data_IF_396929454205
#
_entry.id   IF_396929454205
#
_cell.length_a   1.000
_cell.length_b   1.000
_cell.length_c   1.000
_cell.angle_alpha   90.00
_cell.angle_beta   90.00
_cell.angle_gamma   90.00
#
_symmetry.space_group_name_H-M   'P 1'
#
loop_
_entity.id
_entity.type
_entity.pdbx_description
1 polymer ?
#
# COMPACT_ATOMS: atom_id res chain seq x y z
N UNK A 1 -6.42 -5.95 18.26
CA UNK A 1 -6.19 -6.00 16.98
C UNK A 1 -6.80 -6.38 16.47
N UNK A 2 -7.72 -6.06 15.27
CA UNK A 2 -9.08 -6.51 14.59
C UNK A 2 -7.93 -7.30 13.52
N UNK A 3 -8.48 -8.63 13.87
CA UNK A 3 -7.81 -9.58 12.91
C UNK A 3 -9.31 -9.97 11.71
N UNK A 4 -9.13 -10.44 10.52
CA UNK A 4 -10.01 -10.70 9.35
C UNK A 4 -9.28 -12.21 8.85
N UNK A 5 -10.53 -13.16 8.84
CA UNK A 5 -10.24 -14.09 8.28
C UNK A 5 -9.99 -13.81 6.63
N UNK A 6 -9.54 -13.77 5.47
CA UNK A 6 -9.26 -14.30 4.29
C UNK A 6 -9.25 -15.54 4.02
N UNK A 7 -10.62 -16.14 3.14
CA UNK A 7 -10.99 -17.72 2.40
C UNK A 7 -10.38 -17.42 1.52
N UNK A 8 -8.74 -17.66 1.27
CA UNK A 8 -8.16 -18.32 -0.19
C UNK A 8 -7.41 -19.23 -0.35
N UNK A 9 -7.27 -20.11 -1.05
CA UNK A 9 -6.27 -20.91 -1.88
C UNK A 9 -5.00 -20.26 -2.58
N UNK A 10 -5.50 -18.87 -3.02
CA UNK A 10 -4.34 -18.43 -3.67
C UNK A 10 -3.69 -17.29 -2.81
N UNK A 11 -2.09 -17.58 -3.09
CA UNK A 11 -0.92 -16.83 -1.97
C UNK A 11 -0.60 -15.67 -2.31
N UNK A 12 -0.89 -15.31 -3.72
CA UNK A 12 -0.77 -13.92 -4.65
C UNK A 12 -1.79 -13.08 -4.23
N UNK A 13 -3.18 -13.42 -4.13
CA UNK A 13 -4.53 -12.66 -3.70
C UNK A 13 -4.33 -12.08 -2.44
N UNK A 14 -3.53 -13.00 -1.12
CA UNK A 14 -3.40 -13.27 0.53
C UNK A 14 -2.41 -11.82 0.27
N UNK A 15 -1.32 -11.82 -0.54
CA UNK A 15 -0.52 -10.74 -0.49
C UNK A 15 -0.71 -9.20 -0.72
N UNK A 16 -1.60 -9.66 -1.89
CA UNK A 16 -2.02 -8.40 -2.15
C UNK A 16 -3.08 -7.79 -1.31
N UNK A 17 -4.30 -8.46 -0.41
CA UNK A 17 -5.15 -7.92 0.00
C UNK A 17 -4.48 -8.04 1.84
N UNK A 18 -2.87 -7.82 2.07
CA UNK A 18 -2.77 -7.38 3.25
C UNK A 18 -1.88 -6.35 2.90
N UNK A 19 -1.13 -6.21 1.71
CA UNK A 19 -1.13 -4.82 1.29
C UNK A 19 -1.93 -3.88 1.22
N UNK A 20 -3.16 -3.83 0.74
CA UNK A 20 -4.77 -3.05 0.80
C UNK A 20 -5.02 -2.97 1.60
N UNK A 21 -4.94 -4.13 2.29
CA UNK A 21 -5.71 -3.77 3.83
C UNK A 21 -4.49 -3.67 5.23
N UNK A 22 -3.52 -2.70 4.42
CA UNK A 22 -2.45 -2.43 5.66
C UNK A 22 -2.82 -1.79 6.96
N UNK A 23 -2.86 -2.40 8.38
CA UNK A 23 -2.90 -2.13 9.48
C UNK A 23 -4.34 -3.10 10.07
N UNK A 24 -4.45 -3.86 9.19
CA UNK A 24 -5.37 -4.88 9.71
C UNK A 24 -4.67 -5.86 9.56
N UNK A 25 -5.12 -7.03 10.65
CA UNK A 25 -4.15 -8.86 10.82
C UNK A 25 -5.30 -9.64 9.84
N UNK A 26 -4.74 -9.86 8.58
CA UNK A 26 -5.20 -10.75 7.51
C UNK A 26 -5.19 -11.88 7.77
N UNK A 27 -5.79 -12.94 8.57
CA UNK A 27 -5.11 -14.45 8.86
C UNK A 27 -5.93 -14.87 7.04
N UNK A 28 -5.29 -16.11 6.57
CA UNK A 28 -5.44 -16.72 5.65
C UNK A 28 -6.06 -18.19 5.88
N UNK A 29 -7.19 -18.40 5.20
CA UNK A 29 -7.96 -19.89 5.17
C UNK A 29 -8.10 -20.65 4.38
N UNK A 30 -7.58 -21.30 4.37
CA UNK A 30 -7.62 -22.34 3.36
C UNK A 30 -8.68 -23.74 3.26
N UNK A 31 -9.86 -23.35 3.15
CA UNK A 31 -10.79 -24.62 3.19
C UNK A 31 -11.52 -24.47 2.00
N UNK A 32 -12.30 -25.59 1.48
CA UNK A 32 -13.14 -25.94 0.36
C UNK A 32 -14.14 -25.14 0.27
N UNK A 33 -14.63 -24.45 -0.51
CA UNK A 33 -15.80 -23.58 -0.41
C UNK A 33 -16.99 -24.35 -1.63
N UNK A 34 -17.83 -24.37 -1.78
CA UNK A 34 -19.16 -24.89 -2.31
C UNK A 34 -18.66 -23.90 -3.55
N UNK A 35 -19.04 -24.78 -4.60
CA UNK A 35 -19.24 -23.78 -6.20
C UNK A 35 -20.63 -23.19 -5.80
N UNK A 36 -20.87 -21.62 -6.09
CA UNK A 36 -21.61 -21.51 -6.05
C UNK A 36 -22.83 -21.41 -7.52
N UNK A 37 -24.01 -22.06 -8.03
CA UNK A 37 -24.52 -22.12 -8.71
C UNK A 37 -25.84 -20.86 -9.54
N UNK A 38 -24.90 -19.62 -9.38
CA UNK A 38 -25.26 -18.47 -9.80
C UNK A 38 -24.25 -18.12 -11.33
N UNK A 39 -24.63 -17.16 -11.89
CA UNK A 39 -24.01 -16.93 -13.06
C UNK A 39 -23.01 -15.45 -12.18
N UNK A 40 -23.82 -14.44 -11.32
CA UNK A 40 -23.79 -13.75 -11.15
C UNK A 40 -22.97 -13.71 -9.73
N UNK A 41 -21.54 -12.40 -10.42
CA UNK A 41 -20.66 -12.45 -9.44
C UNK A 41 -20.67 -12.31 -8.19
N UNK A 42 -21.63 -11.60 -7.59
CA UNK A 42 -22.26 -11.30 -6.35
C UNK A 42 -22.98 -12.23 -5.58
N UNK A 43 -24.02 -13.06 -6.07
CA UNK A 43 -24.49 -14.18 -5.97
C UNK A 43 -23.40 -15.50 -5.43
N UNK A 44 -22.52 -15.78 -6.00
CA UNK A 44 -21.00 -16.44 -5.64
C UNK A 44 -20.84 -16.10 -4.60
N UNK A 45 -20.36 -14.95 -4.61
CA UNK A 45 -19.65 -14.28 -3.67
C UNK A 45 -20.38 -14.59 -2.01
N UNK A 46 -21.51 -14.02 -2.12
CA UNK A 46 -22.46 -13.75 -0.69
C UNK A 46 -22.72 -15.56 -0.25
N UNK A 47 -23.11 -16.52 -1.27
CA UNK A 47 -23.21 -17.73 -0.89
C UNK A 47 -21.68 -18.62 -0.21
N UNK A 48 -20.68 -18.31 -1.06
CA UNK A 48 -19.11 -18.93 -0.49
C UNK A 48 -18.69 -17.87 0.58
N UNK A 49 -18.92 -16.84 0.93
CA UNK A 49 -18.66 -16.12 2.06
C UNK A 49 -19.38 -16.84 3.56
N UNK A 50 -20.43 -17.26 3.40
CA UNK A 50 -21.75 -17.43 4.22
C UNK A 50 -21.34 -19.08 4.57
N UNK A 51 -20.68 -19.94 3.45
CA UNK A 51 -20.52 -21.22 3.53
C UNK A 51 -19.53 -21.46 4.20
N UNK A 52 -18.32 -19.67 4.29
CA UNK A 52 -17.11 -20.28 4.92
C UNK A 52 -17.18 -20.22 6.40
N UNK A 53 -18.07 -18.80 6.73
CA UNK A 53 -18.20 -18.47 7.98
C UNK A 53 -19.56 -20.04 8.76
N UNK A 54 -20.27 -20.43 7.90
CA UNK A 54 -20.83 -21.81 8.62
C UNK A 54 -19.05 -22.38 8.83
N UNK A 55 -18.47 -22.96 8.48
CA UNK A 55 -17.24 -24.06 8.64
C UNK A 55 -15.94 -23.17 9.68
N UNK A 56 -16.20 -21.97 9.45
CA UNK A 56 -14.83 -21.15 10.42
C UNK A 56 -15.61 -20.63 11.58
N UNK A 57 -16.60 -20.61 11.66
CA UNK A 57 -17.50 -19.94 13.21
C UNK A 57 -16.65 -18.49 13.38
N UNK A 58 -16.38 -17.81 12.26
CA UNK A 58 -15.17 -16.51 12.89
C UNK A 58 -15.53 -15.35 11.42
N UNK A 59 -15.51 -13.94 11.81
CA UNK A 59 -15.85 -12.97 10.85
C UNK A 59 -14.51 -13.21 9.67
N UNK A 60 -15.21 -13.41 8.50
CA UNK A 60 -14.38 -13.76 7.07
C UNK A 60 -15.12 -13.01 5.72
N UNK A 61 -13.80 -12.46 5.13
CA UNK A 61 -14.04 -12.36 3.53
C UNK A 61 -13.95 -13.31 2.48
N UNK A 62 -13.83 -13.00 1.61
CA UNK A 62 -13.44 -13.75 0.38
C UNK A 62 -13.61 -13.01 -0.57
N UNK A 63 -13.07 -13.34 -2.08
CA UNK A 63 -12.90 -12.56 -2.85
C UNK A 63 -13.42 -13.59 -4.58
N UNK A 64 -14.04 -13.09 -5.47
CA UNK A 64 -14.91 -13.60 -6.02
C UNK A 64 -14.51 -12.78 -7.71
N UNK A 65 -13.61 -13.53 -8.61
CA UNK A 65 -12.91 -12.39 -9.86
C UNK A 65 -13.68 -13.15 -11.15
N UNK A 66 -14.23 -12.14 -12.48
CA UNK A 66 -14.71 -12.48 -13.37
C UNK A 66 -13.72 -11.61 -15.03
N UNK A 67 -14.00 -12.30 -16.02
CA UNK A 67 -13.59 -11.13 -16.77
C UNK A 67 -14.49 -11.44 -17.88
N UNK A 68 -14.94 -10.09 -18.64
CA UNK A 68 -15.88 -10.29 -19.09
C UNK A 68 -15.41 -9.22 -20.73
N UNK A 69 -15.46 -9.81 -21.80
CA UNK A 69 -14.93 -9.60 -23.22
C UNK A 69 -15.90 -9.18 -24.29
N UNK A 70 -15.68 -7.42 -24.25
CA UNK A 70 -16.67 -7.36 -25.65
C UNK A 70 -16.46 -8.59 -27.29
N UNK A 71 -17.28 -9.37 -26.78
CA UNK A 71 -17.10 -10.31 -27.61
C UNK A 71 -18.69 -11.14 -28.70
N UNK A 72 -19.13 -11.13 -29.92
CA UNK A 72 -20.05 -12.31 -30.15
C UNK A 72 -20.12 -13.26 -29.54
N UNK A 73 -19.17 -14.02 -29.17
CA UNK A 73 -19.16 -15.11 -28.67
C UNK A 73 -19.41 -14.81 -26.94
N UNK A 74 -20.52 -15.83 -26.70
CA UNK A 74 -20.97 -15.90 -25.19
C UNK A 74 -19.62 -16.29 -23.91
N UNK A 75 -19.20 -15.52 -23.91
CA UNK A 75 -17.78 -16.06 -22.47
C UNK A 75 -18.23 -14.78 -21.83
N UNK A 76 -18.48 -15.38 -20.32
CA UNK A 76 -18.50 -14.16 -19.44
C UNK A 76 -18.34 -14.83 -18.45
N UNK A 77 -17.19 -13.96 -17.24
CA UNK A 77 -16.80 -13.76 -16.02
C UNK A 77 -15.85 -15.37 -15.68
N UNK A 78 -16.50 -16.29 -14.80
CA UNK A 78 -16.07 -17.69 -14.24
C UNK A 78 -15.22 -18.15 -16.21
N UNK A 79 -16.30 -18.40 -17.00
CA UNK A 79 -15.75 -18.83 -17.83
C UNK A 79 -14.46 -18.91 -19.04
N UNK A 80 -14.37 -17.31 -19.58
CA UNK A 80 -13.15 -16.42 -19.38
C UNK A 80 -11.76 -16.99 -19.08
N UNK A 81 -11.90 -17.41 -17.51
CA UNK A 81 -11.30 -17.38 -17.15
C UNK A 81 -10.26 -19.02 -17.34
N UNK A 82 -11.52 -20.01 -16.89
CA UNK A 82 -11.32 -21.06 -17.35
C UNK A 82 -10.80 -21.75 -19.14
N UNK A 83 -11.20 -20.84 -20.19
CA UNK A 83 -10.64 -20.81 -21.17
C UNK A 83 -8.92 -20.30 -21.25
N UNK A 84 -9.01 -19.11 -20.79
CA UNK A 84 -7.79 -18.25 -20.35
C UNK A 84 -6.52 -19.55 -19.80
N UNK A 85 -6.87 -20.62 -19.23
CA UNK A 85 -6.27 -21.13 -18.24
C UNK A 85 -6.03 -22.90 -19.32
N UNK A 86 -6.60 -22.90 -19.70
CA UNK A 86 -7.26 -23.73 -20.90
C UNK A 86 -6.32 -24.07 -22.27
N UNK A 87 -6.48 -22.68 -22.73
CA UNK A 87 -5.60 -22.23 -24.35
C UNK A 87 -4.45 -21.58 -23.85
N UNK A 88 -4.03 -21.47 -22.15
CA UNK A 88 -3.03 -20.81 -22.10
C UNK A 88 -2.78 -19.10 -22.48
N UNK A 89 -1.86 -18.39 -22.24
CA UNK A 89 -1.75 -17.21 -22.52
C UNK A 89 -1.52 -16.75 -23.77
N UNK A 90 -0.71 -17.13 -24.66
CA UNK A 90 -0.42 -17.11 -26.15
C UNK A 90 -1.64 -17.70 -27.09
N UNK A 91 -1.98 -19.19 -26.66
CA UNK A 91 -3.36 -18.62 -27.48
C UNK A 91 -4.55 -18.01 -27.17
N UNK A 92 -4.57 -17.65 -26.24
CA UNK A 92 -5.98 -16.41 -26.03
C UNK A 92 -6.04 -15.27 -26.62
N UNK A 93 -4.50 -14.44 -26.40
CA UNK A 93 -4.29 -13.77 -26.94
C UNK A 93 -3.94 -13.34 -28.46
N UNK A 94 -3.73 -14.47 -28.81
CA UNK A 94 -4.08 -14.46 -30.27
C UNK A 94 -5.36 -14.61 -30.85
N UNK A 95 -6.62 -15.23 -30.41
CA UNK A 95 -7.59 -15.65 -30.25
C UNK A 95 -8.56 -13.80 -29.77
N UNK A 96 -8.01 -13.31 -28.72
CA UNK A 96 -8.91 -12.57 -28.50
C UNK A 96 -8.35 -10.95 -28.02
N UNK A 97 -7.10 -11.06 -29.00
CA UNK A 97 -6.21 -9.80 -29.19
C UNK A 97 -6.71 -8.34 -29.36
N UNK A 98 -6.73 -7.67 -28.82
CA UNK A 98 -7.35 -5.91 -28.71
C UNK A 98 -8.67 -6.31 -28.62
N UNK A 99 -9.43 -7.03 -28.39
CA UNK A 99 -10.68 -7.22 -27.65
C UNK A 99 -10.43 -6.32 -26.28
N UNK A 100 -11.50 -5.40 -26.18
CA UNK A 100 -12.28 -4.97 -25.18
C UNK A 100 -12.90 -5.37 -24.04
N UNK A 101 -13.14 -5.33 -22.77
CA UNK A 101 -13.66 -5.38 -21.80
C UNK A 101 -13.70 -4.94 -20.58
N UNK A 102 -13.59 -5.46 -19.59
CA UNK A 102 -13.41 -5.50 -17.82
C UNK A 102 -13.42 -6.49 -17.23
N UNK A 103 -12.66 -6.43 -16.11
CA UNK A 103 -12.05 -7.54 -15.37
C UNK A 103 -12.75 -6.85 -14.23
N UNK A 104 -13.56 -7.83 -13.13
CA UNK A 104 -14.36 -7.84 -12.51
C UNK A 104 -13.96 -8.57 -10.93
N UNK A 105 -14.12 -7.89 -9.91
CA UNK A 105 -13.74 -8.49 -8.56
C UNK A 105 -15.12 -7.63 -7.42
N UNK A 106 -16.00 -9.16 -6.86
CA UNK A 106 -16.51 -9.01 -5.60
C UNK A 106 -16.12 -9.58 -4.54
N UNK A 107 -15.71 -8.85 -3.77
CA UNK A 107 -15.26 -8.84 -2.17
C UNK A 107 -16.85 -8.84 -0.88
N UNK A 108 -16.84 -10.02 -0.68
CA UNK A 108 -17.98 -10.13 0.32
C UNK A 108 -17.46 -10.44 1.74
N UNK A 109 -17.89 -9.67 2.86
CA UNK A 109 -17.80 -10.03 4.20
C UNK A 109 -18.70 -10.26 5.13
N UNK A 110 -18.58 -11.05 5.78
CA UNK A 110 -19.57 -11.41 7.12
C UNK A 110 -18.70 -11.52 8.20
N UNK A 111 -19.71 -10.33 9.37
CA UNK A 111 -19.19 -10.56 11.00
C UNK A 111 -19.47 -11.97 11.44
N UNK A 112 -21.17 -12.23 11.50
CA UNK A 112 -22.25 -12.96 12.04
C UNK A 112 -22.65 -13.72 11.05
N UNK A 113 -22.19 -14.28 9.99
CA UNK A 113 -23.06 -15.11 9.18
C UNK A 113 -24.26 -15.19 8.68
N UNK A 114 -25.00 -13.75 8.83
CA UNK A 114 -26.13 -13.46 8.53
C UNK A 114 -26.21 -12.41 7.77
N UNK A 115 -25.53 -11.00 7.98
CA UNK A 115 -25.09 -9.99 7.09
C UNK A 115 -24.32 -10.03 6.07
N UNK A 116 -24.23 -10.01 5.11
CA UNK A 116 -23.50 -10.07 3.72
C UNK A 116 -23.00 -8.52 3.41
N UNK A 117 -21.98 -7.71 3.36
CA UNK A 117 -21.57 -6.86 2.73
C UNK A 117 -20.78 -6.96 1.73
N UNK A 118 -20.99 -6.23 0.39
CA UNK A 118 -20.50 -6.53 -0.72
C UNK A 118 -19.79 -5.29 -1.34
N UNK A 119 -18.47 -5.48 -1.99
CA UNK A 119 -17.45 -4.27 -2.18
C UNK A 119 -17.25 -4.84 -3.56
N UNK A 120 -17.60 -4.01 -4.89
CA UNK A 120 -17.15 -4.36 -5.86
C UNK A 120 -16.40 -3.62 -6.40
N UNK A 121 -15.41 -3.88 -7.44
CA UNK A 121 -14.49 -2.86 -7.97
C UNK A 121 -14.57 -3.85 -9.61
N UNK A 122 -13.75 -2.44 -10.01
CA UNK A 122 -14.14 -3.60 -11.84
C UNK A 122 -12.35 -2.86 -12.74
N UNK A 123 -11.87 -3.25 -13.29
CA UNK A 123 -10.98 -2.30 -14.40
C UNK A 123 -11.30 -2.96 -15.83
N UNK A 124 -11.43 -1.85 -16.38
CA UNK A 124 -11.66 -1.49 -18.26
C UNK A 124 -10.16 -1.39 -18.66
N UNK A 125 -10.30 -2.08 -19.94
CA UNK A 125 -9.24 -2.73 -20.50
C UNK A 125 -9.32 -3.16 -22.04
N UNK A 126 -7.90 -3.69 -22.12
CA UNK A 126 -8.18 -4.54 -23.71
C UNK A 126 -7.08 -6.43 -23.62
N UNK A 127 -7.55 -6.99 -24.21
CA UNK A 127 -6.90 -8.40 -24.12
C UNK A 127 -5.52 -7.78 -25.02
N UNK A 128 -4.52 -8.08 -24.68
CA UNK A 128 -3.07 -7.84 -25.40
C UNK A 128 -2.95 -8.69 -26.67
N UNK A 129 -2.05 -8.28 -27.59
CA UNK A 129 -1.54 -8.63 -28.77
C UNK A 129 -1.05 -9.94 -28.80
N UNK A 130 0.07 -9.83 -27.76
CA UNK A 130 0.93 -11.11 -27.21
C UNK A 130 0.93 -11.26 -25.79
N UNK A 131 1.20 -12.32 -24.90
CA UNK A 131 1.13 -11.96 -23.30
C UNK A 131 2.68 -11.31 -23.37
N UNK A 132 2.65 -10.59 -22.10
CA UNK A 132 3.78 -9.68 -21.27
C UNK A 132 4.14 -10.06 -20.15
N UNK A 133 5.10 -9.64 -19.90
CA UNK A 133 5.68 -9.71 -18.38
C UNK A 133 5.83 -10.92 -17.76
N UNK A 134 6.53 -11.35 -16.62
CA UNK A 134 6.98 -12.48 -16.01
C UNK A 134 6.22 -12.70 -14.79
N UNK A 135 5.74 -11.78 -14.55
CA UNK A 135 5.42 -11.75 -12.59
C UNK A 135 3.73 -11.84 -12.94
N UNK A 136 2.82 -12.29 -11.60
CA UNK A 136 1.83 -12.35 -11.65
C UNK A 136 0.96 -13.52 -11.86
N UNK A 137 -0.47 -13.34 -12.05
CA UNK A 137 -1.23 -14.50 -11.85
C UNK A 137 -2.54 -14.30 -12.77
N UNK A 138 -3.14 -15.71 -13.21
CA UNK A 138 -4.20 -15.48 -14.46
C UNK A 138 -4.41 -15.08 -15.35
N UNK A 139 -5.12 -13.54 -15.66
CA UNK A 139 -5.09 -12.48 -16.57
C UNK A 139 -3.71 -11.25 -16.98
N UNK A 140 -3.04 -11.11 -15.52
CA UNK A 140 -2.24 -10.56 -15.57
C UNK A 140 -1.18 -10.17 -16.65
N UNK A 141 -0.79 -11.04 -17.37
CA UNK A 141 -0.20 -11.05 -18.70
C UNK A 141 -0.60 -10.87 -19.89
N UNK A 142 -1.68 -11.06 -19.85
CA UNK A 142 -3.32 -10.10 -21.13
C UNK A 142 -3.26 -10.06 -21.18
N UNK A 143 -3.65 -9.11 -20.22
CA UNK A 143 -4.74 -7.97 -20.05
C UNK A 143 -3.64 -6.26 -20.09
N UNK A 144 -4.18 -5.34 -20.05
CA UNK A 144 -3.50 -4.25 -20.47
C UNK A 144 -4.96 -2.79 -20.22
N UNK A 145 -4.83 -2.49 -18.88
CA UNK A 145 -6.28 -1.64 -18.33
C UNK A 145 -5.75 -0.35 -18.97
N UNK A 146 -7.33 0.15 -18.90
CA UNK A 146 -7.19 1.71 -19.44
C UNK A 146 -5.91 2.98 -19.00
N UNK A 147 -5.60 3.81 -19.93
CA UNK A 147 -4.33 4.33 -19.40
C UNK A 147 -3.44 3.57 -19.83
N UNK A 148 -3.08 2.17 -19.94
CA UNK A 148 -1.89 1.85 -19.63
C UNK A 148 -1.43 1.52 -21.33
N UNK A 149 -0.25 0.81 -21.55
CA UNK A 149 0.18 0.23 -22.48
C UNK A 149 0.92 -0.66 -22.35
N UNK A 150 1.41 -1.26 -21.04
CA UNK A 150 1.68 -2.56 -20.02
C UNK A 150 0.36 -3.47 -19.99
N UNK A 151 1.10 -4.61 -20.05
CA UNK A 151 -0.21 -5.74 -19.13
C UNK A 151 0.21 -5.47 -17.37
N UNK A 152 -0.96 -5.65 -16.91
CA UNK A 152 -0.61 -5.85 -15.38
C UNK A 152 0.55 -6.92 -15.07
N UNK A 153 0.95 -7.66 -15.32
CA UNK A 153 2.74 -8.38 -15.21
C UNK A 153 3.14 -7.56 -15.33
N UNK A 154 3.15 -6.50 -16.25
CA UNK A 154 4.22 -5.71 -16.57
C UNK A 154 4.49 -4.59 -15.73
N UNK A 155 3.45 -4.38 -14.67
CA UNK A 155 3.53 -2.85 -13.76
C UNK A 155 4.23 -3.90 -12.68
N UNK A 156 4.51 -4.69 -12.42
CA UNK A 156 5.38 -5.43 -11.14
C UNK A 156 4.73 -4.98 -9.79
N UNK A 157 5.26 -4.45 -8.94
CA UNK A 157 4.64 -4.01 -7.59
C UNK A 157 3.57 -3.07 -7.82
N UNK A 158 3.24 -2.00 -9.02
CA UNK A 158 2.23 -1.03 -9.09
C UNK A 158 0.83 -1.37 -9.17
N UNK A 159 1.02 -3.32 -9.72
CA UNK A 159 0.06 -3.73 -10.01
C UNK A 159 -1.79 -3.28 -8.82
N UNK A 160 -0.90 -3.24 -7.88
CA UNK A 160 -2.21 -3.19 -6.41
C UNK A 160 -3.35 -2.22 -6.64
N UNK A 161 -2.13 -1.22 -7.11
CA UNK A 161 -3.47 0.22 -7.60
C UNK A 161 -3.55 0.83 -8.70
N UNK A 162 -3.17 -0.17 -9.97
CA UNK A 162 -4.30 -0.26 -11.23
C UNK A 162 -4.89 -1.37 -11.57
N UNK A 163 -5.24 -1.95 -10.94
CA UNK A 163 -6.12 -3.51 -10.76
C UNK A 163 -7.62 -3.57 -9.90
N UNK A 164 -8.74 -4.08 -10.60
CA UNK A 164 -9.55 -3.98 -10.00
C UNK A 164 -10.10 -4.04 -8.34
N UNK A 165 -9.09 -4.34 -7.49
CA UNK A 165 -8.97 -4.57 -6.18
C UNK A 165 -8.79 -3.34 -5.22
N UNK A 166 -8.24 -2.19 -6.03
CA UNK A 166 -7.84 -1.49 -4.70
C UNK A 166 -9.40 -0.89 -4.10
N UNK A 167 -10.53 -0.31 -5.19
CA UNK A 167 -11.36 0.21 -4.69
C UNK A 167 -12.02 -0.59 -3.25
N UNK A 168 -12.88 -1.89 -3.93
CA UNK A 168 -13.16 -2.69 -2.81
C UNK A 168 -12.50 -3.08 -1.85
N UNK A 169 -11.49 -3.15 -1.53
CA UNK A 169 -10.58 -3.25 -0.78
C UNK A 169 -10.28 -2.34 0.41
N UNK A 170 -10.23 -1.15 0.17
CA UNK A 170 -10.52 -0.35 0.59
C UNK A 170 -11.70 0.41 1.48
N UNK A 171 -12.83 0.02 0.70
CA UNK A 171 -14.08 0.02 1.33
C UNK A 171 -14.09 -1.39 2.89
N UNK A 172 -13.84 -2.50 2.21
CA UNK A 172 -13.73 -3.18 3.29
C UNK A 172 -12.64 -2.62 4.47
N UNK A 173 -11.70 -2.13 4.31
CA UNK A 173 -10.39 -1.53 5.07
C UNK A 173 -11.53 -0.27 5.83
N UNK A 174 -12.18 0.19 5.63
CA UNK A 174 -12.76 1.50 6.12
C UNK A 174 -14.25 0.80 6.88
N UNK A 175 -14.65 -0.22 6.58
CA UNK A 175 -15.75 -1.46 7.30
C UNK A 175 -15.32 -1.78 8.52
N UNK A 176 -14.21 -2.52 8.00
CA UNK A 176 -13.35 -3.51 9.26
C UNK A 176 -12.24 -2.41 10.45
N UNK A 177 -12.01 -1.17 9.91
CA UNK A 177 -11.60 0.13 10.87
C UNK A 177 -12.27 0.65 11.78
N UNK A 178 -13.96 0.95 11.52
CA UNK A 178 -15.00 1.65 11.79
C UNK A 178 -14.72 3.49 11.68
N UNK A 179 -14.50 4.24 12.73
CA UNK A 179 -14.57 5.43 13.06
C UNK A 179 -12.93 5.60 12.46
N UNK A 180 -12.68 6.57 10.74
CA UNK A 180 -11.69 7.11 10.47
C UNK A 180 -10.84 7.99 10.89
N UNK A 181 -10.00 8.38 10.91
CA UNK A 181 -9.43 9.70 11.11
C UNK A 181 -9.85 10.93 10.40
N UNK A 182 -9.83 11.78 10.40
CA UNK A 182 -10.24 13.28 10.61
C UNK A 182 -9.49 14.33 10.35
N UNK A 183 -8.96 14.43 9.06
CA UNK A 183 -7.84 15.74 9.81
C UNK A 183 -7.04 16.46 8.37
N UNK A 184 -5.74 16.79 8.75
CA UNK A 184 -4.77 16.79 8.20
C UNK A 184 -3.56 15.67 7.94
N UNK A 185 -3.24 15.60 6.55
CA UNK A 185 -2.47 14.15 6.07
C UNK A 185 -1.61 14.96 5.46
N UNK A 186 -0.20 14.24 5.59
CA UNK A 186 0.95 13.98 4.15
C UNK A 186 0.67 12.61 4.14
N UNK A 187 1.15 12.94 2.81
CA UNK A 187 1.43 11.51 2.09
C UNK A 187 2.66 11.35 1.17
N UNK A 188 2.96 10.63 1.06
CA UNK A 188 4.30 9.57 0.30
C UNK A 188 3.88 9.07 -0.57
N UNK A 189 3.77 8.54 -1.97
CA UNK A 189 4.65 7.68 -2.86
C UNK A 189 5.75 7.84 -3.13
N UNK A 190 6.50 6.12 -3.03
CA UNK A 190 7.77 5.46 -2.77
C UNK A 190 7.31 4.88 -4.31
N UNK A 191 8.48 5.51 -5.16
CA UNK A 191 9.02 4.72 -6.38
C UNK A 191 10.39 3.84 -6.37
N UNK A 192 10.31 2.59 -6.58
CA UNK A 192 11.29 2.10 -7.27
C UNK A 192 12.48 2.71 -7.87
N UNK A 193 13.85 2.73 -7.60
CA UNK A 193 15.14 3.36 -8.44
C UNK A 193 14.92 3.72 -9.85
N UNK A 194 15.11 5.03 -9.77
CA UNK A 194 14.60 5.60 -11.29
C UNK A 194 15.36 6.71 -11.30
N UNK A 195 15.67 7.32 -13.00
CA UNK A 195 15.61 8.69 -12.98
C UNK A 195 15.00 9.90 -11.91
N UNK A 196 15.66 9.96 -11.35
CA UNK A 196 15.11 11.39 -10.38
C UNK A 196 14.88 12.60 -11.11
N UNK A 197 15.09 12.79 -12.52
CA UNK A 197 14.73 14.34 -13.02
C UNK A 197 13.78 14.28 -14.00
N UNK A 198 13.73 12.51 -14.46
CA UNK A 198 12.11 12.14 -14.89
C UNK A 198 11.48 11.99 -13.61
N UNK A 199 11.61 11.61 -12.70
CA UNK A 199 10.70 11.70 -11.48
C UNK A 199 10.11 12.71 -11.03
N UNK A 200 11.06 13.95 -10.97
CA UNK A 200 10.84 15.04 -10.52
C UNK A 200 9.70 16.08 -11.12
N UNK A 201 10.61 15.80 -12.58
CA UNK A 201 9.34 16.75 -13.44
C UNK A 201 8.31 15.86 -13.93
N UNK A 202 7.75 14.78 -13.61
CA UNK A 202 6.74 14.05 -13.35
C UNK A 202 5.86 14.72 -12.23
N UNK A 203 6.53 14.50 -11.30
CA UNK A 203 6.10 14.99 -9.80
C UNK A 203 5.31 16.57 -10.07
N UNK A 204 6.04 17.30 -10.96
CA UNK A 204 5.73 18.55 -11.02
C UNK A 204 4.57 19.19 -11.71
N UNK A 205 4.48 17.94 -12.79
CA UNK A 205 3.18 18.09 -13.72
C UNK A 205 2.18 17.63 -12.96
N UNK A 206 2.35 16.86 -11.53
CA UNK A 206 0.99 16.04 -10.77
C UNK A 206 0.99 17.08 -9.85
N UNK A 207 1.69 18.65 -9.69
CA UNK A 207 1.58 19.16 -8.88
C UNK A 207 1.67 19.11 -7.04
N UNK A 208 2.81 17.68 -7.18
CA UNK A 208 2.97 17.25 -6.04
C UNK A 208 4.76 17.79 -5.63
N UNK A 209 5.25 17.59 -4.25
CA UNK A 209 6.75 17.70 -4.31
C UNK A 209 7.40 16.53 -4.96
N UNK A 210 8.68 16.58 -5.10
CA UNK A 210 9.79 15.33 -5.35
C UNK A 210 10.49 15.59 -4.31
N UNK A 211 10.91 14.08 -3.27
CA UNK A 211 11.59 13.99 -2.68
C UNK A 211 12.71 12.77 -2.98
N UNK A 212 13.61 12.64 -2.16
CA UNK A 212 14.67 11.95 -1.89
C UNK A 212 15.07 11.30 -0.77
N UNK A 213 15.11 10.47 -0.05
CA UNK A 213 15.32 9.97 0.77
C UNK A 213 16.44 8.89 0.98
N UNK A 214 17.85 9.00 0.78
CA UNK A 214 19.11 8.10 0.92
C UNK A 214 19.25 7.24 2.39
N UNK A 215 19.23 5.84 2.48
CA UNK A 215 19.28 5.42 3.61
C UNK A 215 21.13 5.10 3.42
N UNK A 216 21.79 4.60 4.20
CA UNK A 216 22.98 4.48 4.22
C UNK A 216 23.52 2.89 4.18
N UNK A 217 21.89 2.09 4.39
CA UNK A 217 22.23 0.58 4.42
C UNK A 217 20.55 0.33 4.25
N UNK A 218 20.22 -0.97 3.53
CA UNK A 218 18.60 -1.21 3.90
C UNK A 218 18.37 -1.85 2.20
N UNK A 219 17.32 -2.68 2.20
CA UNK A 219 17.18 -3.10 1.28
C UNK A 219 16.68 -2.48 0.00
N UNK A 220 16.33 -0.95 0.32
CA UNK A 220 15.92 0.27 -0.82
C UNK A 220 16.38 1.56 -0.32
N UNK A 221 17.67 1.41 -0.20
CA UNK A 221 18.36 2.27 0.41
C UNK A 221 18.16 3.93 -0.33
N UNK A 222 17.99 3.84 -1.93
CA UNK A 222 17.71 5.11 -2.49
C UNK A 222 15.27 5.14 -2.72
N UNK A 223 15.35 6.19 -1.88
CA UNK A 223 13.71 6.50 -2.11
C UNK A 223 13.09 7.59 -2.81
N UNK A 224 13.02 7.58 -3.90
CA UNK A 224 12.37 8.85 -4.52
C UNK A 224 10.74 8.80 -4.13
N UNK A 225 9.97 9.64 -3.43
CA UNK A 225 8.79 9.39 -3.12
C UNK A 225 8.14 11.10 -3.41
N UNK A 226 7.04 11.14 -3.79
CA UNK A 226 5.86 12.37 -3.83
C UNK A 226 5.92 12.54 -2.11
N UNK A 227 6.17 14.19 -1.76
CA UNK A 227 5.28 14.63 -0.78
C UNK A 227 4.12 15.51 -0.65
N UNK A 228 2.94 15.38 -0.46
CA UNK A 228 1.21 16.22 -1.01
C UNK A 228 0.68 15.94 1.02
N UNK A 229 -0.24 17.48 0.81
CA UNK A 229 -0.91 17.42 1.95
C UNK A 229 -2.18 17.39 1.52
N UNK A 230 -2.91 16.95 2.35
CA UNK A 230 -4.58 16.79 2.10
C UNK A 230 -5.14 16.83 3.70
N UNK A 231 -6.49 17.41 2.96
CA UNK A 231 -7.37 17.74 4.17
C UNK A 231 -8.62 16.87 3.82
N UNK A 232 -9.38 16.34 4.94
CA UNK A 232 -10.69 14.97 5.13
C UNK A 232 -11.05 14.17 5.64
N UNK A 233 -11.37 13.13 5.63
CA UNK A 233 -11.08 12.02 6.22
C UNK A 233 -10.16 11.22 5.13
N UNK A 234 -9.46 9.93 6.19
CA UNK A 234 -8.85 8.87 5.21
C UNK A 234 -9.17 8.20 4.22
N UNK A 235 -10.50 7.72 4.29
CA UNK A 235 -10.93 7.26 3.25
C UNK A 235 -10.60 8.18 2.07
N UNK A 236 -11.29 9.05 1.83
CA UNK A 236 -10.93 10.23 0.78
C UNK A 236 -9.61 10.41 0.17
N UNK A 237 -8.72 10.13 1.44
CA UNK A 237 -7.24 10.64 1.37
C UNK A 237 -7.01 9.80 0.78
N UNK A 238 -7.29 8.13 1.23
CA UNK A 238 -6.58 7.30 0.42
C UNK A 238 -6.73 7.13 -0.75
N UNK A 239 -8.35 7.48 -1.35
CA UNK A 239 -8.73 7.41 -2.53
C UNK A 239 -7.75 8.67 -3.70
N UNK A 240 -7.66 9.70 -2.83
CA UNK A 240 -6.26 10.82 -3.98
C UNK A 240 -5.38 9.98 -4.00
N UNK A 241 -4.28 9.61 -2.75
CA UNK A 241 -3.36 9.00 -2.97
C UNK A 241 -3.35 8.17 -3.45
N UNK A 242 -3.99 7.17 -3.44
CA UNK A 242 -3.95 5.72 -4.67
C UNK A 242 -4.43 6.25 -5.87
N UNK A 243 -4.78 7.27 -6.44
CA UNK A 243 -4.58 7.91 -7.82
C UNK A 243 -3.44 8.42 -7.97
N UNK A 244 -2.84 9.53 -7.34
CA UNK A 244 -1.35 9.90 -7.35
C UNK A 244 -0.46 8.83 -8.03
N UNK A 245 -0.63 7.68 -7.17
CA UNK A 245 0.18 6.49 -7.32
C UNK A 245 -0.24 5.47 -8.45
N UNK A 246 -1.28 5.07 -9.15
CA UNK A 246 -1.79 5.32 -10.52
C UNK A 246 -1.39 6.18 -11.27
N UNK A 247 -1.50 7.20 -11.26
CA UNK A 247 -0.38 8.14 -12.24
C UNK A 247 0.74 8.43 -12.79
N UNK A 248 1.51 7.62 -11.60
CA UNK A 248 2.96 7.52 -11.37
C UNK A 248 3.27 6.39 -12.42
N UNK A 249 2.64 4.77 -11.96
CA UNK A 249 2.48 4.29 -12.67
C UNK A 249 2.55 4.13 -13.93
N UNK A 250 1.16 5.09 -14.48
CA UNK A 250 1.33 5.04 -15.47
C UNK A 250 2.23 5.91 -16.33
N UNK A 251 2.82 6.89 -15.71
CA UNK A 251 3.95 7.65 -16.48
C UNK A 251 5.16 6.35 -16.34
N UNK A 252 5.53 5.33 -16.38
CA UNK A 252 6.54 4.43 -16.38
C UNK A 252 6.93 4.22 -14.95
N UNK A 253 6.48 4.98 -13.30
CA UNK A 253 7.33 4.66 -12.61
C UNK A 253 6.50 3.25 -11.75
N UNK A 254 7.67 3.04 -11.26
CA UNK A 254 7.31 1.24 -10.15
C UNK A 254 7.18 1.78 -8.59
N UNK A 255 5.50 2.13 -8.69
CA UNK A 255 5.25 1.61 -7.17
C UNK A 255 5.55 0.99 -6.16
N UNK A 256 6.15 1.16 -4.98
CA UNK A 256 6.47 0.22 -4.51
C UNK A 256 5.93 0.51 -2.92
N UNK A 257 5.52 1.49 -2.51
CA UNK A 257 4.81 2.07 -1.25
C UNK A 257 3.81 3.45 -1.02
N UNK A 258 3.21 3.20 -0.58
CA UNK A 258 2.09 4.58 -0.22
C UNK A 258 2.18 3.99 1.32
N UNK A 259 2.32 5.62 1.60
CA UNK A 259 2.03 6.04 2.68
C UNK A 259 1.58 6.93 3.37
N UNK A 260 0.63 7.17 4.37
CA UNK A 260 -0.32 8.59 5.03
C UNK A 260 0.00 8.58 5.96
N UNK A 261 0.03 9.69 7.00
CA UNK A 261 0.16 10.43 8.08
C UNK A 261 -0.29 11.58 8.73
N UNK A 262 -1.18 11.27 9.36
CA UNK A 262 -1.78 12.24 10.46
C UNK A 262 -0.64 13.38 10.31
N UNK A 263 -1.06 14.53 10.83
CA UNK A 263 -0.27 15.87 10.44
C UNK A 263 -0.77 16.93 11.66
N UNK A 264 0.09 17.40 12.36
CA UNK A 264 0.14 18.88 13.38
C UNK A 264 -1.15 18.50 14.23
N UNK A 265 -2.13 18.65 14.88
CA UNK A 265 -3.33 18.97 15.82
C UNK A 265 -4.19 17.82 15.20
N UNK A 266 -4.60 16.72 15.15
CA UNK A 266 -5.20 15.53 15.25
C UNK A 266 -6.36 14.67 15.83
N UNK A 267 -7.29 14.65 15.95
CA UNK A 267 -8.38 14.24 17.40
C UNK A 267 -8.13 12.94 17.64
N UNK A 268 -7.87 12.35 16.48
CA UNK A 268 -7.33 10.74 16.46
C UNK A 268 -6.63 10.04 16.83
N UNK A 269 -5.73 10.90 17.37
CA UNK A 269 -4.33 10.08 17.73
C UNK A 269 -4.37 9.58 18.72
N UNK A 270 -3.86 8.35 18.87
CA UNK A 270 -3.69 7.59 20.05
C UNK A 270 -2.70 8.66 21.40
N UNK A 271 -3.67 9.11 22.72
CA UNK A 271 -2.89 9.84 23.74
C UNK A 271 -2.27 9.30 24.36
N UNK A 272 -2.23 7.82 24.78
CA UNK A 272 -2.24 6.43 25.71
C UNK A 272 -1.76 5.42 25.02
N UNK A 273 -0.66 5.26 26.18
CA UNK A 273 -0.01 3.38 25.25
C UNK A 273 -1.22 2.66 25.09
N UNK A 274 -2.45 2.21 26.22
CA UNK A 274 -3.24 1.56 26.45
C UNK A 274 -4.56 1.67 24.95
N UNK A 275 -4.51 3.46 24.55
CA UNK A 275 -4.87 3.24 23.25
C UNK A 275 -4.44 2.96 22.10
N UNK A 276 -3.22 3.39 22.05
CA UNK A 276 -1.97 2.57 21.10
C UNK A 276 -2.13 1.41 21.12
N UNK A 277 -1.98 0.26 21.69
CA UNK A 277 -1.86 -0.88 21.91
C UNK A 277 -3.36 -1.72 21.34
N UNK A 278 -4.20 -0.88 21.35
CA UNK A 278 -5.68 -1.11 20.79
C UNK A 278 -5.52 -0.76 18.79
N UNK A 279 -4.65 0.09 18.78
CA UNK A 279 -4.52 0.45 17.31
C UNK A 279 -4.18 -0.41 16.45
N UNK A 280 -4.25 -0.55 14.98
CA UNK A 280 -3.38 -1.53 14.03
C UNK A 280 -1.82 -0.92 14.33
N UNK A 281 -1.04 -2.50 14.59
CA UNK A 281 0.35 -2.86 14.52
C UNK A 281 1.07 -1.90 13.59
N UNK A 282 0.46 -1.85 12.59
CA UNK A 282 1.41 -0.99 11.63
C UNK A 282 1.60 0.32 11.74
N UNK A 283 0.60 1.00 12.63
CA UNK A 283 0.47 2.45 12.91
C UNK A 283 1.48 2.61 14.03
N UNK A 284 2.25 4.23 13.58
CA UNK A 284 3.13 4.27 14.57
C UNK A 284 2.97 5.74 14.70
N UNK A 285 3.77 6.04 16.17
CA UNK A 285 4.81 7.59 15.98
C UNK A 285 5.66 7.44 15.12
N UNK A 286 6.17 8.78 13.72
CA UNK A 286 7.57 8.71 13.44
C UNK A 286 7.67 9.99 13.73
N UNK A 287 8.79 10.38 14.41
CA UNK A 287 9.13 11.65 14.97
C UNK A 287 10.20 11.41 14.35
N UNK A 288 10.99 12.72 13.35
CA UNK A 288 11.79 13.27 12.88
C UNK A 288 12.47 14.76 13.23
N UNK A 289 13.83 15.05 13.04
CA UNK A 289 14.59 16.19 13.17
C UNK A 289 15.82 16.30 12.37
N UNK A 290 15.94 17.38 11.37
CA UNK A 290 17.61 17.68 11.10
C UNK A 290 18.60 17.71 11.63
N UNK A 291 19.43 17.13 11.68
CA UNK A 291 21.09 17.11 12.62
C UNK A 291 21.87 17.74 11.41
N UNK A 292 22.64 18.47 12.30
CA UNK A 292 24.14 18.74 11.28
C UNK A 292 25.40 18.44 11.79
N UNK A 293 26.02 17.90 10.35
CA UNK A 293 26.94 16.83 11.23
C UNK A 293 28.12 17.92 11.27
N UNK A 294 29.00 17.65 11.90
CA UNK A 294 30.33 18.34 12.36
C UNK A 294 31.27 18.34 11.01
N UNK A 295 31.23 16.61 10.66
CA UNK A 295 32.08 16.73 9.35
C UNK A 295 31.54 15.01 8.50
N UNK A 296 31.57 14.80 7.03
CA UNK A 296 31.26 13.50 6.93
C UNK A 296 31.89 12.42 7.56
N UNK A 297 32.91 12.51 8.27
CA UNK A 297 33.53 11.04 8.68
C UNK A 297 32.88 10.60 10.12
N UNK A 298 32.13 11.78 10.90
CA UNK A 298 31.51 11.85 12.17
C UNK A 298 30.30 10.55 11.97
N UNK A 299 29.63 10.78 10.67
CA UNK A 299 27.80 9.80 10.33
C UNK A 299 28.48 8.52 11.44
N UNK A 300 29.70 7.80 11.23
CA UNK A 300 29.48 6.09 11.57
C UNK A 300 29.24 6.75 13.15
N UNK A 301 29.70 7.30 13.58
CA UNK A 301 29.76 7.64 15.16
C UNK A 301 28.84 8.01 15.65
N UNK A 302 28.09 8.75 14.71
CA UNK A 302 26.90 9.88 15.23
C UNK A 302 25.42 8.67 14.88
N UNK A 303 25.87 8.01 13.70
CA UNK A 303 24.44 7.13 13.20
C UNK A 303 24.74 6.10 14.44
N UNK A 304 25.65 5.15 14.89
CA UNK A 304 25.82 4.46 16.45
C UNK A 304 25.41 5.09 17.42
N UNK A 305 25.60 6.15 18.08
CA UNK A 305 24.69 6.87 19.04
C UNK A 305 22.94 7.12 18.83
N UNK A 306 22.68 7.49 17.78
CA UNK A 306 21.49 7.48 17.42
C UNK A 306 20.68 5.86 17.76
N UNK A 307 21.23 4.96 16.99
CA UNK A 307 20.61 2.94 16.62
C UNK A 307 20.59 2.59 18.12
N UNK A 308 21.43 3.15 19.69
CA UNK A 308 21.21 2.73 20.91
C UNK A 308 19.71 3.30 21.05
N UNK A 309 19.24 4.39 20.63
CA UNK A 309 17.78 4.90 21.09
C UNK A 309 16.70 4.58 20.23
N UNK A 310 17.27 3.29 18.92
CA UNK A 310 16.35 3.03 17.91
C UNK A 310 16.24 4.05 17.05
N UNK A 311 16.72 5.32 16.92
CA UNK A 311 16.79 6.47 16.26
C UNK A 311 17.49 5.89 14.96
N UNK A 312 17.65 6.66 13.57
CA UNK A 312 18.31 6.50 12.38
C UNK A 312 18.34 7.24 11.68
N UNK A 313 19.77 7.63 11.15
CA UNK A 313 20.07 8.56 10.56
C UNK A 313 19.66 8.52 8.69
N UNK A 314 19.12 9.20 8.09
CA UNK A 314 19.21 9.44 6.24
C UNK A 314 19.63 11.08 5.85
N UNK A 315 19.74 10.78 4.76
CA UNK A 315 19.97 12.05 3.57
C UNK A 315 19.04 12.61 2.75
N UNK A 316 18.50 13.50 2.52
CA UNK A 316 17.44 14.25 2.03
C UNK A 316 18.49 14.40 0.33
N UNK A 317 17.85 15.16 -0.44
CA UNK A 317 18.71 15.67 -1.62
C UNK A 317 19.67 16.73 -1.17
N UNK A 318 20.59 16.73 -2.21
CA UNK A 318 22.12 17.25 -1.87
C UNK A 318 21.52 18.73 -1.80
N UNK A 319 22.26 19.33 -0.75
CA UNK A 319 22.26 21.00 -1.02
C UNK A 319 23.26 21.88 -1.14
N UNK A 320 23.03 23.05 -2.58
CA UNK A 320 23.83 23.67 -2.96
C UNK A 320 24.66 24.51 -2.06
N UNK A 321 24.90 24.67 -0.95
CA UNK A 321 24.96 24.85 0.22
C UNK A 321 26.16 24.29 0.79
N UNK A 322 26.14 23.23 0.32
CA UNK A 322 27.09 22.12 1.01
C UNK A 322 27.21 21.71 2.61
N UNK A 323 26.13 22.08 3.17
CA UNK A 323 25.84 21.61 4.73
C UNK A 323 24.95 20.14 4.65
N UNK A 324 26.05 19.45 5.25
CA UNK A 324 25.67 18.22 5.26
C UNK A 324 24.25 18.23 6.59
N UNK A 325 23.69 18.23 6.30
CA UNK A 325 21.64 17.72 6.98
C UNK A 325 21.55 16.14 6.46
N UNK A 326 21.25 15.76 7.92
CA UNK A 326 21.07 14.33 7.98
C UNK A 326 19.59 14.48 8.79
N UNK A 327 18.27 13.84 8.53
CA UNK A 327 17.32 13.57 9.09
C UNK A 327 17.39 12.66 10.17
N UNK A 328 17.20 12.47 11.48
CA UNK A 328 17.03 11.38 12.68
C UNK A 328 15.62 10.88 12.67
N UNK A 329 15.30 10.00 12.41
CA UNK A 329 13.87 9.35 12.48
C UNK A 329 13.58 8.37 13.56
N UNK A 330 12.66 8.74 14.29
CA UNK A 330 12.25 7.53 15.34
C UNK A 330 11.19 7.17 15.40
N UNK A 331 11.15 5.69 15.23
CA UNK A 331 9.50 5.13 14.37
C UNK A 331 9.08 4.71 16.63
N UNK A 332 8.26 4.72 16.81
CA UNK A 332 7.48 4.81 17.92
C UNK A 332 5.76 3.57 18.03
N UNK A 333 6.30 2.35 18.14
CA UNK A 333 5.08 1.90 17.51
C UNK A 333 4.61 0.83 18.84
N UNK A 334 3.18 1.07 18.93
CA UNK A 334 2.20 0.30 19.87
C UNK A 334 2.26 1.50 21.33
N UNK A 335 2.70 2.33 20.95
CA UNK A 335 2.64 3.81 22.37
C UNK A 335 2.08 4.66 21.83
N UNK A 336 1.24 5.22 22.78
CA UNK A 336 0.96 6.76 22.66
C UNK A 336 1.62 8.44 22.68
N UNK A 337 0.79 9.05 22.53
CA UNK A 337 1.77 10.24 21.90
C UNK A 337 2.52 10.73 23.21
N UNK A 338 2.22 11.11 24.27
CA UNK A 338 3.04 11.46 25.43
C UNK A 338 4.70 10.62 25.76
N UNK A 339 4.30 8.78 25.89
CA UNK A 339 5.84 8.07 25.51
C UNK A 339 6.02 8.33 24.28
N UNK A 340 5.64 8.17 22.96
CA UNK A 340 6.62 8.47 21.91
C UNK A 340 7.28 10.03 21.67
N UNK A 341 6.81 11.05 22.09
CA UNK A 341 7.15 12.19 23.00
C UNK A 341 8.53 12.30 23.92
N UNK A 342 8.32 11.26 24.71
CA UNK A 342 9.21 11.62 25.49
C UNK A 342 10.01 10.42 25.02
N UNK A 343 10.02 9.72 24.36
CA UNK A 343 11.40 9.15 23.60
C UNK A 343 12.03 9.73 22.41
N UNK A 344 11.42 10.58 22.04
CA UNK A 344 12.13 11.55 21.13
C UNK A 344 13.04 12.58 21.73
N UNK A 345 12.44 13.09 22.60
CA UNK A 345 13.32 13.77 23.71
C UNK A 345 14.34 13.32 24.14
N UNK A 346 14.50 12.06 24.65
CA UNK A 346 15.72 11.71 24.74
C UNK A 346 17.17 11.67 23.50
N UNK A 347 16.78 11.49 22.05
CA UNK A 347 16.97 11.43 21.00
C UNK A 347 17.59 12.98 20.54
N UNK A 348 16.83 13.92 21.15
CA UNK A 348 16.74 15.18 21.11
C UNK A 348 18.16 15.78 21.92
N UNK A 349 17.65 15.22 23.30
CA UNK A 349 19.35 15.09 24.57
C UNK A 349 20.50 14.83 24.03
N UNK A 350 20.79 13.41 23.28
CA UNK A 350 21.63 13.02 22.98
C UNK A 350 22.36 13.71 21.84
N UNK A 351 21.59 14.25 20.85
CA UNK A 351 22.26 15.07 19.45
C UNK A 351 22.31 16.47 20.48
N UNK A 352 21.89 17.23 21.44
CA UNK A 352 22.37 18.02 22.29
C UNK A 352 23.30 17.87 23.10
N UNK A 353 23.82 16.45 23.90
CA UNK A 353 25.00 16.50 24.01
C UNK A 353 26.40 15.61 23.19
N UNK A 354 26.11 15.51 21.84
CA UNK A 354 27.24 15.66 20.84
C UNK A 354 27.26 16.75 20.43
N UNK A 355 26.43 18.05 20.96
CA UNK A 355 26.82 19.31 19.81
C UNK A 355 26.28 19.38 18.65
N UNK A 356 25.18 18.20 18.02
CA UNK A 356 24.66 18.24 16.99
C UNK A 356 23.51 19.44 16.86
N UNK A 357 23.37 20.46 15.86
CA UNK A 357 22.59 21.29 15.93
C UNK A 357 21.45 20.95 15.43
N UNK A 358 20.39 21.33 15.69
CA UNK A 358 18.84 21.28 15.04
C UNK A 358 17.92 21.87 14.77
N UNK A 359 17.07 21.33 13.88
CA UNK A 359 16.36 22.03 12.89
C UNK A 359 14.98 20.88 12.76
N UNK A 360 14.14 21.69 12.55
CA UNK A 360 12.52 21.02 11.65
C UNK A 360 12.28 19.92 12.60
N UNK A 361 11.68 20.12 13.71
CA UNK A 361 11.06 18.92 14.23
C UNK A 361 9.84 18.87 14.13
N UNK A 362 9.25 17.63 13.26
CA UNK A 362 7.58 16.89 13.60
C UNK A 362 8.06 15.68 14.17
N UNK A 363 6.72 15.40 14.64
CA UNK A 363 5.90 14.43 14.44
C UNK A 363 4.88 14.25 13.85
N UNK A 364 4.64 13.01 13.38
CA UNK A 364 3.47 12.28 11.83
C UNK A 364 3.03 10.98 12.96
N UNK A 365 1.53 10.79 12.82
CA UNK A 365 1.48 9.22 12.84
C UNK A 365 0.87 8.43 11.99
N UNK A 366 1.63 7.21 11.39
CA UNK A 366 0.92 6.86 10.00
C UNK A 366 0.08 6.09 10.50
N UNK A 367 -1.01 6.34 9.41
CA UNK A 367 -2.09 5.71 9.59
C UNK A 367 -2.83 4.80 8.87
N UNK A 368 -1.50 4.70 7.48
CA UNK A 368 -1.38 3.61 6.33
C UNK A 368 -0.25 3.73 6.15
N UNK A 369 0.18 2.47 5.79
CA UNK A 369 1.91 2.16 5.53
C UNK A 369 1.65 1.00 4.55
N UNK A 370 1.21 0.74 3.04
CA UNK A 370 1.36 -0.28 1.96
C UNK A 370 2.58 -1.54 2.33
N UNK A 371 3.83 -0.85 2.67
CA UNK A 371 4.77 -1.54 2.66
C UNK A 371 5.80 -1.31 3.13
N UNK A 372 5.50 -1.95 4.46
CA UNK A 372 6.56 -1.49 5.74
C UNK A 372 7.84 -2.18 5.59
N UNK A 373 7.87 -3.62 4.51
CA UNK A 373 9.73 -3.82 4.24
C UNK A 373 10.26 -2.64 3.42
N UNK A 374 9.84 -2.21 2.80
CA UNK A 374 10.73 -1.02 1.99
C UNK A 374 11.80 -0.43 2.77
N UNK A 375 11.77 -0.62 4.26
CA UNK A 375 13.27 -0.12 5.36
C UNK A 375 13.28 -1.45 5.75
N UNK A 376 13.50 -2.40 5.60
CA UNK A 376 14.22 -3.49 6.18
C UNK A 376 15.57 -3.24 5.68
N UNK A 377 16.25 -3.76 6.58
CA UNK A 377 17.65 -3.69 7.04
C UNK A 377 18.58 -2.12 6.81
N UNK A 378 17.05 -1.17 6.73
CA UNK A 378 17.55 0.25 7.57
C UNK A 378 17.83 0.40 8.85
N UNK A 379 16.78 -0.11 9.90
CA UNK A 379 16.91 -0.19 11.07
C UNK A 379 17.80 -1.97 11.45
N UNK A 380 18.51 -1.66 12.79
CA UNK A 380 19.39 -2.91 12.66
C UNK A 380 18.75 -3.87 13.46
#
# INVERSE_FOLDING_TARGET
>A
MKTVTFVTGNGWRHDEAKRLLSGLHVERARITLAKGDSEKLEEIATARVLDAFRQLETPCFIENTGMYLESSEAFAGAQVKQLLQELGPAAFTARFGGLRGVTRVVVAYTADGRSVKLFAGENSGSVAKEPRGEQGYGWDPVWIPDGFERTLAELRSSKYVVNMRLLPFLELAAELRGTGFEGVFESHVTVAACDEAAFAKTCDALGVRALLISLPRGRTPRQPMTGAHHRGSLQEVLLVVHQLARDLAQAGFEVIRTKVEAVGPHRDLPLTDDVAARAPRTNYFEHHAKVVLPSPDSEAEVSRAFAELGAYLSRGAPRADGVELRFVTLRSWGLGQASADARFDQVLALAARLGLPLRNRAREYTVYDSALDVDTGWMA
#
